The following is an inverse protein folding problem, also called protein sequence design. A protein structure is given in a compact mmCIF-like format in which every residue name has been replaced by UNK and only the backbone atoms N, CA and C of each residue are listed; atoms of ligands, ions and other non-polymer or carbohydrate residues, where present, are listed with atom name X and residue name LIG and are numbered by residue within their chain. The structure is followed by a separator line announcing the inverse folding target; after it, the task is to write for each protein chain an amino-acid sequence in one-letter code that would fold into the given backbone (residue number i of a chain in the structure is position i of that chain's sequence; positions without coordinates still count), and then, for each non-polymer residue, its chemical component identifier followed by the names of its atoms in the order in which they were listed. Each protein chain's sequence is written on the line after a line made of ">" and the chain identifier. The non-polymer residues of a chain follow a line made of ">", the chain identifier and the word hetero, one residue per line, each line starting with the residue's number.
data_IF_914670461322
#
_entry.id   IF_914670461322
#
_cell.length_a   1.000
_cell.length_b   1.000
_cell.length_c   1.000
_cell.angle_alpha   90.00
_cell.angle_beta   90.00
_cell.angle_gamma   90.00
#
_symmetry.space_group_name_H-M   'P 1'
#
loop_
_entity.id
_entity.type
_entity.pdbx_description
1 polymer ?
#
# COMPACT_ATOMS: atom_id res chain seq x y z
N UNK A 1 -24.93 -36.68 -6.77
CA UNK A 1 -24.69 -35.71 -5.62
C UNK A 1 -25.88 -34.89 -5.60
N UNK A 2 -26.87 -34.89 -4.60
CA UNK A 2 -27.95 -33.76 -4.57
C UNK A 2 -27.44 -32.50 -4.61
N UNK A 3 -28.31 -31.16 -5.23
CA UNK A 3 -28.06 -30.19 -5.53
C UNK A 3 -27.87 -29.37 -3.88
N UNK A 4 -28.55 -29.83 -3.21
CA UNK A 4 -28.23 -29.12 -1.58
C UNK A 4 -27.00 -29.55 -0.93
N UNK A 5 -26.17 -31.06 -1.39
CA UNK A 5 -24.81 -31.51 -1.05
C UNK A 5 -23.92 -30.94 -1.22
N UNK A 6 -23.88 -30.47 -2.52
CA UNK A 6 -23.21 -29.42 -3.43
C UNK A 6 -22.87 -27.75 -2.73
N UNK A 7 -24.37 -27.29 -2.67
CA UNK A 7 -23.85 -26.25 -2.31
C UNK A 7 -23.57 -26.04 -0.49
N UNK A 8 -24.00 -26.84 -0.11
CA UNK A 8 -23.43 -26.88 0.80
C UNK A 8 -22.02 -27.28 1.42
N UNK A 9 -20.96 -28.58 0.40
CA UNK A 9 -19.97 -28.37 0.23
C UNK A 9 -19.23 -26.92 -0.05
N UNK A 10 -19.86 -26.21 -1.34
CA UNK A 10 -19.24 -25.08 -1.74
C UNK A 10 -19.53 -23.63 -0.27
N UNK A 11 -20.24 -23.88 0.30
CA UNK A 11 -20.92 -23.30 1.28
C UNK A 11 -19.54 -22.79 2.58
N UNK A 12 -19.09 -24.38 2.54
CA UNK A 12 -18.35 -24.53 3.26
C UNK A 12 -16.92 -24.03 3.04
N UNK A 13 -16.24 -25.11 1.86
CA UNK A 13 -15.06 -24.39 1.48
C UNK A 13 -14.78 -22.73 1.22
N UNK A 14 -15.88 -22.31 0.55
CA UNK A 14 -16.01 -20.46 0.84
C UNK A 14 -16.02 -20.06 2.00
N UNK A 15 -16.46 -20.25 2.89
CA UNK A 15 -16.31 -19.94 4.65
C UNK A 15 -15.04 -20.48 5.22
N UNK A 16 -14.23 -21.66 4.91
CA UNK A 16 -13.08 -21.76 5.20
C UNK A 16 -11.92 -20.80 4.50
N UNK A 17 -12.20 -20.72 3.60
CA UNK A 17 -11.31 -19.74 2.44
C UNK A 17 -11.19 -18.20 3.00
N UNK A 18 -12.52 -17.38 3.57
CA UNK A 18 -12.69 -16.40 3.75
C UNK A 18 -12.29 -16.39 5.40
N UNK A 19 -12.54 -17.37 6.09
CA UNK A 19 -12.26 -16.98 7.34
C UNK A 19 -10.34 -17.73 7.94
N UNK A 20 -9.79 -18.24 7.09
CA UNK A 20 -8.68 -18.15 7.14
C UNK A 20 -7.68 -16.71 6.23
N UNK A 21 -8.66 -16.18 5.88
CA UNK A 21 -7.90 -14.46 5.40
C UNK A 21 -8.04 -13.56 6.50
N UNK A 22 -9.12 -14.07 7.03
CA UNK A 22 -9.95 -13.15 8.22
C UNK A 22 -8.79 -13.35 9.81
N UNK A 23 -8.54 -14.77 9.61
CA UNK A 23 -7.82 -15.24 11.19
C UNK A 23 -6.81 -14.93 11.05
N UNK A 24 -5.83 -14.76 9.71
CA UNK A 24 -4.37 -14.34 9.26
C UNK A 24 -4.74 -12.76 9.49
N UNK A 25 -5.75 -12.15 9.18
CA UNK A 25 -5.48 -10.74 9.90
C UNK A 25 -5.86 -10.21 10.76
N UNK A 26 -6.61 -11.09 11.92
CA UNK A 26 -6.54 -10.81 13.17
C UNK A 26 -5.46 -11.21 13.92
N UNK A 27 -4.21 -11.86 13.65
CA UNK A 27 -3.11 -12.32 14.34
C UNK A 27 -2.28 -11.36 13.94
N UNK A 28 -1.86 -10.57 12.71
CA UNK A 28 -1.15 -9.33 12.52
C UNK A 28 -2.05 -7.72 13.11
N UNK A 29 -3.36 -8.11 12.99
CA UNK A 29 -4.39 -6.62 13.86
C UNK A 29 -3.95 -7.11 15.32
N UNK A 30 -3.85 -7.91 15.95
CA UNK A 30 -3.64 -7.57 17.62
C UNK A 30 -1.80 -7.58 17.38
N UNK A 31 -1.12 -8.65 16.94
CA UNK A 31 0.26 -8.03 17.24
C UNK A 31 0.54 -6.71 16.69
N UNK A 32 -0.02 -6.38 15.97
CA UNK A 32 0.17 -4.43 15.50
C UNK A 32 -0.19 -3.60 17.41
N UNK A 33 -0.61 -4.51 18.13
CA UNK A 33 -0.88 -3.84 19.61
C UNK A 33 0.52 -3.79 20.60
N UNK A 34 1.29 -5.15 19.66
CA UNK A 34 2.30 -5.11 20.79
C UNK A 34 3.47 -3.97 20.96
N UNK A 35 4.06 -3.69 22.11
CA UNK A 35 5.12 -2.70 22.11
C UNK A 35 5.97 -2.46 21.32
N UNK A 36 5.95 -1.05 20.49
CA UNK A 36 7.33 -0.57 19.57
C UNK A 36 8.91 -1.14 20.17
N UNK A 37 9.64 -1.68 19.28
CA UNK A 37 10.97 -1.47 19.15
C UNK A 37 11.28 0.07 19.13
N UNK A 38 12.06 0.66 20.61
CA UNK A 38 12.11 1.70 20.49
C UNK A 38 13.68 1.71 19.68
N UNK A 39 13.89 2.71 18.50
CA UNK A 39 14.97 3.20 18.38
C UNK A 39 15.68 4.13 19.27
N UNK A 40 16.81 3.68 20.27
CA UNK A 40 17.06 4.66 21.06
C UNK A 40 18.90 5.02 21.47
N UNK A 41 19.17 4.86 20.10
CA UNK A 41 20.70 5.10 19.95
C UNK A 41 20.98 6.79 19.38
N UNK A 42 21.20 7.61 19.90
CA UNK A 42 21.59 8.97 19.04
C UNK A 42 22.66 8.44 17.96
N UNK A 43 22.16 8.35 16.73
CA UNK A 43 23.01 7.82 15.78
C UNK A 43 24.33 8.94 15.96
N UNK A 44 25.52 9.19 15.23
CA UNK A 44 26.14 9.98 15.30
C UNK A 44 26.77 10.13 13.33
N UNK A 45 26.61 9.29 12.88
CA UNK A 45 26.87 8.72 11.21
C UNK A 45 25.39 9.43 10.48
N UNK A 46 25.73 10.08 9.57
CA UNK A 46 25.01 10.98 8.63
C UNK A 46 25.35 10.49 6.94
N UNK A 47 24.67 9.89 6.59
CA UNK A 47 24.58 8.97 5.40
C UNK A 47 24.20 10.13 4.34
N UNK A 48 24.55 10.03 3.31
CA UNK A 48 24.54 10.84 1.99
C UNK A 48 23.26 10.21 1.23
N UNK A 49 22.15 11.04 1.00
CA UNK A 49 20.92 10.33 0.30
C UNK A 49 20.81 10.64 -0.78
N UNK A 50 20.45 10.10 -1.92
CA UNK A 50 19.86 10.43 -3.44
C UNK A 50 17.73 10.48 -3.20
N UNK A 51 17.46 11.30 -3.24
CA UNK A 51 15.88 10.95 -3.73
C UNK A 51 15.21 11.17 -5.23
N UNK A 52 14.68 9.97 -5.40
CA UNK A 52 14.67 9.64 -6.64
C UNK A 52 12.89 10.11 -6.29
N UNK A 53 12.43 10.89 -7.74
CA UNK A 53 10.99 11.05 -7.59
C UNK A 53 10.64 10.96 -9.34
N UNK A 54 9.83 10.07 -9.64
CA UNK A 54 9.53 9.56 -11.22
C UNK A 54 7.81 10.74 -10.64
N UNK A 55 7.71 11.35 -11.89
CA UNK A 55 6.39 12.00 -12.23
C UNK A 55 6.22 12.03 -14.01
N UNK A 56 4.76 11.36 -14.11
CA UNK A 56 4.85 11.25 -15.47
C UNK A 56 3.00 11.97 -15.29
N UNK A 57 2.98 13.10 -16.11
CA UNK A 57 1.74 13.84 -16.50
C UNK A 57 0.98 14.43 -15.19
N UNK A 58 1.85 14.76 -14.16
CA UNK A 58 1.65 15.10 -13.01
C UNK A 58 2.33 16.74 -12.32
N UNK A 59 1.99 17.83 -12.51
CA UNK A 59 2.17 19.00 -11.98
C UNK A 59 2.76 19.24 -10.02
N UNK A 60 1.85 18.19 -9.51
CA UNK A 60 2.23 18.09 -8.07
C UNK A 60 3.30 17.75 -7.76
N UNK A 61 4.53 17.20 -8.45
CA UNK A 61 5.66 16.84 -8.43
C UNK A 61 6.44 18.37 -8.00
N UNK A 62 5.94 19.72 -8.09
CA UNK A 62 6.59 20.70 -7.48
C UNK A 62 6.36 20.96 -6.20
N UNK A 63 5.40 20.03 -5.60
CA UNK A 63 4.88 20.24 -4.00
C UNK A 63 5.93 19.35 -3.44
N UNK A 64 6.02 18.03 -4.15
CA UNK A 64 7.16 16.68 -3.86
C UNK A 64 8.43 17.45 -3.85
N UNK A 65 8.89 18.53 -4.20
CA UNK A 65 10.42 18.95 -4.71
C UNK A 65 10.57 19.98 -3.44
N UNK A 66 9.10 20.89 -3.47
CA UNK A 66 9.76 21.68 -2.35
C UNK A 66 9.58 21.26 -0.53
N UNK A 67 8.68 20.02 -0.68
CA UNK A 67 9.06 19.85 0.81
C UNK A 67 10.68 18.99 0.52
N UNK A 68 10.85 18.11 0.00
CA UNK A 68 12.13 17.23 -0.19
C UNK A 68 13.21 18.19 0.05
N UNK A 69 13.58 19.87 -0.51
CA UNK A 69 13.78 21.09 -0.50
C UNK A 69 13.84 21.27 1.00
N UNK A 70 13.23 21.31 1.63
CA UNK A 70 12.87 22.10 3.11
C UNK A 70 13.57 20.93 4.13
N UNK A 71 14.31 20.15 3.87
CA UNK A 71 14.71 19.10 4.70
C UNK A 71 15.51 19.58 5.58
N UNK A 72 15.51 19.41 7.29
CA UNK A 72 15.98 20.04 7.93
C UNK A 72 17.89 19.53 8.29
N UNK A 73 18.17 18.42 7.11
CA UNK A 73 19.09 17.90 7.05
C UNK A 73 20.27 18.22 6.51
N UNK A 74 21.62 18.09 6.17
CA UNK A 74 22.32 18.95 5.83
C UNK A 74 22.39 19.20 4.83
N UNK A 75 22.59 19.92 3.42
CA UNK A 75 21.72 19.98 2.54
C UNK A 75 23.16 19.30 1.32
N UNK A 76 24.45 19.22 1.76
CA UNK A 76 25.84 18.34 1.55
C UNK A 76 25.34 17.55 1.15
N UNK A 77 24.44 16.70 2.33
CA UNK A 77 24.05 15.04 1.97
C UNK A 77 23.34 14.74 1.57
N UNK A 78 22.44 16.01 0.75
CA UNK A 78 21.78 15.01 -0.38
C UNK A 78 21.38 15.43 -1.40
N UNK A 79 20.95 14.53 -2.10
CA UNK A 79 20.37 15.34 -3.68
C UNK A 79 19.04 14.78 -4.35
N UNK A 80 18.78 15.93 -5.29
CA UNK A 80 17.43 15.37 -5.34
C UNK A 80 17.11 15.16 -7.01
N UNK A 81 16.91 13.96 -7.65
CA UNK A 81 16.66 13.86 -9.06
C UNK A 81 15.17 13.46 -9.46
N UNK A 82 14.29 14.93 -9.84
CA UNK A 82 13.26 14.09 -10.73
C UNK A 82 13.59 13.41 -12.30
N UNK A 83 12.62 12.76 -12.36
CA UNK A 83 12.55 12.06 -13.82
C UNK A 83 10.90 12.71 -14.09
N UNK A 84 10.81 13.38 -15.25
CA UNK A 84 10.18 14.45 -15.54
C UNK A 84 9.43 13.75 -16.63
N UNK A 85 8.63 12.87 -17.16
CA UNK A 85 7.98 12.05 -18.50
C UNK A 85 7.04 12.74 -18.91
N UNK A 86 6.84 13.35 -19.93
CA UNK A 86 5.58 13.76 -20.46
C UNK A 86 5.02 15.02 -19.64
N UNK A 87 5.12 15.53 -18.70
CA UNK A 87 5.20 17.08 -18.07
C UNK A 87 4.72 18.15 -18.90
N UNK A 88 4.25 19.14 -18.30
CA UNK A 88 3.76 20.29 -19.30
C UNK A 88 5.35 21.03 -18.90
N UNK A 89 5.37 21.91 -20.20
CA UNK A 89 6.27 22.97 -19.77
C UNK A 89 6.72 23.83 -18.91
N UNK A 90 5.80 24.35 -18.06
CA UNK A 90 5.80 25.27 -17.45
C UNK A 90 5.72 24.24 -16.25
N UNK A 91 5.29 23.20 -16.11
CA UNK A 91 6.02 22.59 -14.48
C UNK A 91 7.37 22.29 -15.01
N UNK A 92 7.93 21.73 -16.19
CA UNK A 92 9.67 21.55 -16.02
C UNK A 92 10.22 23.27 -15.95
N UNK A 93 9.90 23.87 -16.60
CA UNK A 93 10.55 25.40 -16.23
C UNK A 93 10.61 25.99 -15.14
N UNK A 94 9.53 25.44 -13.99
CA UNK A 94 9.56 25.89 -12.78
C UNK A 94 10.56 24.87 -12.09
N UNK A 95 10.60 23.68 -12.59
CA UNK A 95 11.70 22.24 -11.53
C UNK A 95 13.17 22.70 -12.30
N UNK A 96 13.64 23.47 -13.27
CA UNK A 96 14.49 23.67 -13.75
C UNK A 96 15.37 24.81 -13.17
N UNK A 97 14.72 25.73 -12.52
CA UNK A 97 14.73 26.35 -11.58
C UNK A 97 15.32 26.24 -10.03
N UNK A 98 14.76 25.10 -9.68
CA UNK A 98 15.14 24.77 -8.48
C UNK A 98 16.68 23.68 -8.44
N UNK A 99 17.25 23.54 -7.27
CA UNK A 99 18.51 23.46 -7.39
C UNK A 99 18.60 21.85 -7.07
N UNK A 100 18.50 20.78 -8.20
CA UNK A 100 17.67 19.37 -8.54
C UNK A 100 18.29 19.25 -9.56
N UNK A 101 18.32 18.26 -9.99
CA UNK A 101 18.62 17.37 -11.08
C UNK A 101 17.42 17.17 -11.75
N UNK A 102 17.56 17.73 -12.90
CA UNK A 102 16.09 17.21 -13.54
C UNK A 102 16.25 16.19 -14.96
N UNK A 103 15.67 15.26 -15.46
CA UNK A 103 15.79 14.56 -16.51
C UNK A 103 14.33 14.32 -16.83
N UNK A 104 14.00 14.88 -18.25
CA UNK A 104 13.26 14.99 -19.59
C UNK A 104 13.44 14.02 -20.65
N UNK A 105 12.70 12.13 -19.67
CA UNK A 105 13.14 11.42 -20.72
C UNK A 105 11.27 11.65 -21.54
N UNK A 106 11.63 11.04 -22.89
CA UNK A 106 10.44 11.16 -23.90
C UNK A 106 9.98 9.64 -24.18
N UNK A 107 9.87 8.65 -23.10
CA UNK A 107 9.39 6.86 -23.01
C UNK A 107 8.13 7.20 -24.09
N UNK A 108 8.27 6.32 -25.07
CA UNK A 108 6.88 5.88 -25.89
C UNK A 108 6.50 5.07 -24.71
N UNK A 109 6.79 3.94 -24.39
CA UNK A 109 6.35 3.55 -22.78
C UNK A 109 6.90 3.88 -21.75
N UNK A 110 5.99 4.43 -20.81
CA UNK A 110 6.41 5.14 -19.82
C UNK A 110 6.46 3.70 -18.36
N UNK A 111 7.66 3.47 -18.18
CA UNK A 111 7.37 2.53 -17.04
C UNK A 111 8.86 3.26 -15.74
N UNK A 112 8.43 3.22 -14.59
CA UNK A 112 8.99 2.95 -13.55
C UNK A 112 10.85 2.40 -13.51
N UNK A 113 10.79 1.77 -13.77
CA UNK A 113 11.89 0.84 -13.68
C UNK A 113 13.17 1.61 -15.05
N UNK A 114 12.20 2.13 -15.84
CA UNK A 114 12.90 2.91 -16.97
C UNK A 114 13.61 4.21 -16.44
N UNK A 115 12.74 4.75 -15.69
CA UNK A 115 12.91 5.84 -15.00
C UNK A 115 14.30 6.36 -13.54
N UNK A 116 14.11 5.03 -13.24
CA UNK A 116 14.90 4.35 -12.33
C UNK A 116 16.57 4.48 -12.39
N UNK A 117 16.50 3.69 -13.75
CA UNK A 117 17.93 3.57 -14.16
C UNK A 117 18.14 4.37 -15.28
N UNK A 118 17.16 5.37 -15.59
CA UNK A 118 17.85 6.66 -16.34
C UNK A 118 18.52 7.85 -15.42
N UNK A 119 17.69 7.44 -14.11
CA UNK A 119 17.92 8.10 -13.06
C UNK A 119 19.84 7.69 -12.64
N UNK A 120 19.40 6.52 -11.71
CA UNK A 120 20.79 5.81 -11.90
C UNK A 120 22.24 6.19 -12.34
N UNK A 121 21.82 5.88 -13.68
CA UNK A 121 22.71 6.38 -14.76
C UNK A 121 23.35 7.43 -15.04
N UNK A 122 22.13 8.35 -14.68
CA UNK A 122 23.13 10.01 -14.92
C UNK A 122 23.65 10.75 -13.36
N UNK A 123 23.82 9.72 -12.48
CA UNK A 123 24.34 10.09 -10.95
C UNK A 123 26.00 10.54 -11.28
N UNK A 124 26.48 11.40 -11.05
CA UNK A 124 27.54 11.66 -10.84
C UNK A 124 28.60 10.27 -9.89
N UNK A 125 29.53 10.17 -11.12
CA UNK A 125 29.94 9.03 -10.13
C UNK A 125 31.39 9.00 -9.25
N UNK A 126 31.38 10.44 -8.89
CA UNK A 126 32.35 10.75 -7.89
C UNK A 126 31.79 11.00 -6.54
N UNK A 127 30.44 10.87 -6.61
CA UNK A 127 29.06 11.77 -5.41
C UNK A 127 28.95 9.92 -5.06
N UNK A 128 29.44 9.41 -3.82
CA UNK A 128 29.31 8.52 -3.06
C UNK A 128 28.01 8.64 -2.28
N UNK A 129 26.89 7.67 -2.72
CA UNK A 129 25.38 7.81 -1.75
C UNK A 129 25.38 6.60 -0.91
N UNK A 130 24.74 6.58 0.29
CA UNK A 130 24.33 5.58 1.49
C UNK A 130 22.87 5.08 1.11
N UNK A 131 22.41 6.11 0.81
CA UNK A 131 20.59 5.17 1.00
C UNK A 131 19.78 6.42 -0.50
N UNK A 132 19.06 5.70 -0.72
CA UNK A 132 18.10 5.86 -1.98
C UNK A 132 17.13 6.06 -1.23
N UNK A 133 16.00 6.92 -1.61
CA UNK A 133 14.76 7.33 -1.45
C UNK A 133 13.77 7.25 -2.32
N UNK A 134 12.65 6.81 -2.03
CA UNK A 134 11.72 6.81 -3.70
C UNK A 134 10.98 7.81 -2.88
N UNK A 135 10.11 8.91 -3.87
CA UNK A 135 9.06 9.73 -3.64
C UNK A 135 7.92 9.48 -4.62
N UNK A 136 6.72 9.14 -4.56
CA UNK A 136 6.17 9.60 -6.04
C UNK A 136 5.25 11.04 -6.11
N UNK A 137 5.20 11.66 -7.41
CA UNK A 137 4.73 13.28 -7.66
C UNK A 137 3.67 13.30 -6.92
N UNK A 138 3.59 14.40 -6.14
CA UNK A 138 2.52 14.80 -5.20
C UNK A 138 2.52 14.31 -3.96
N UNK A 139 3.66 13.16 -3.31
CA UNK A 139 3.50 13.01 -2.01
C UNK A 139 4.43 14.27 -0.84
N UNK A 140 4.05 14.48 0.28
CA UNK A 140 4.88 15.65 0.97
C UNK A 140 4.94 14.70 2.40
N UNK A 141 6.35 15.27 2.31
CA UNK A 141 7.38 14.78 3.44
C UNK A 141 7.55 15.79 4.84
N UNK A 142 7.48 15.70 5.79
CA UNK A 142 7.88 16.30 6.73
C UNK A 142 9.07 17.18 6.57
N UNK A 143 9.97 18.07 7.42
CA UNK A 143 11.26 18.87 7.42
C UNK A 143 12.08 17.88 7.90
N UNK A 144 12.06 17.10 8.81
CA UNK A 144 12.80 16.21 9.99
C UNK A 144 12.87 14.76 8.99
N UNK A 145 12.07 14.23 7.78
CA UNK A 145 12.01 13.22 7.23
C UNK A 145 13.15 12.62 7.48
N UNK A 146 14.28 12.82 6.24
CA UNK A 146 15.54 12.59 6.92
C UNK A 146 16.56 12.31 7.70
N UNK A 147 16.41 12.98 8.53
CA UNK A 147 16.54 12.87 10.12
C UNK A 147 16.00 11.60 10.49
N UNK A 148 14.91 11.44 10.73
CA UNK A 148 14.15 9.95 10.65
C UNK A 148 14.52 8.82 10.22
N UNK A 149 14.79 8.95 8.98
CA UNK A 149 15.45 8.07 8.06
C UNK A 149 17.03 7.25 8.27
N UNK A 150 17.61 8.40 8.34
CA UNK A 150 19.27 8.29 9.05
C UNK A 150 19.19 7.87 10.51
N UNK A 151 18.51 7.72 11.36
CA UNK A 151 18.59 7.15 12.34
C UNK A 151 17.58 5.88 12.48
N UNK A 152 16.34 5.67 11.88
CA UNK A 152 16.00 4.40 11.38
C UNK A 152 16.87 3.47 10.33
N UNK A 153 17.37 3.84 9.60
CA UNK A 153 18.66 2.93 8.75
C UNK A 153 19.98 2.79 9.20
N UNK A 154 20.03 3.37 10.67
CA UNK A 154 21.28 3.45 11.33
C UNK A 154 21.30 2.19 12.39
N UNK A 155 20.32 2.07 12.69
CA UNK A 155 19.74 1.50 14.30
C UNK A 155 18.69 0.10 13.65
N UNK A 156 18.22 -0.25 12.71
CA UNK A 156 17.61 -1.13 11.92
C UNK A 156 18.53 -2.29 11.59
N UNK A 157 19.56 -1.94 11.02
CA UNK A 157 20.72 -2.69 10.19
C UNK A 157 19.97 -3.72 9.44
N UNK A 158 18.85 -3.29 8.37
CA UNK A 158 19.21 -3.27 7.47
C UNK A 158 18.59 -2.49 6.26
N UNK A 159 18.62 -3.16 4.90
CA UNK A 159 18.73 -2.44 3.97
C UNK A 159 17.37 -1.83 3.28
N UNK A 160 16.56 -2.31 3.73
CA UNK A 160 15.54 -1.52 3.39
C UNK A 160 14.12 -1.25 4.34
N UNK A 161 13.85 -0.03 3.93
CA UNK A 161 12.89 0.81 4.83
C UNK A 161 11.69 1.50 4.05
N UNK A 162 10.58 1.24 4.70
CA UNK A 162 9.10 1.59 4.63
C UNK A 162 9.00 2.65 5.21
N UNK A 163 8.22 4.18 4.77
CA UNK A 163 7.68 5.21 5.82
C UNK A 163 6.17 4.77 5.91
N UNK A 164 5.47 5.43 6.68
CA UNK A 164 4.12 5.13 7.05
C UNK A 164 3.28 6.43 6.06
N UNK A 165 2.93 5.60 5.61
CA UNK A 165 2.35 6.26 4.46
C UNK A 165 0.56 6.71 4.68
N UNK A 166 0.15 8.09 4.54
CA UNK A 166 -0.33 8.99 5.32
C UNK A 166 -1.59 9.59 4.53
N UNK A 167 -2.90 9.91 4.43
CA UNK A 167 -3.87 10.46 3.44
C UNK A 167 -3.86 11.83 3.85
N UNK A 168 -3.40 12.45 3.04
CA UNK A 168 -3.67 14.39 3.08
C UNK A 168 -4.99 14.52 2.82
N UNK A 169 -5.44 14.33 1.94
CA UNK A 169 -7.14 14.58 1.50
C UNK A 169 -8.01 13.46 2.23
N UNK A 170 -9.26 13.96 3.13
CA UNK A 170 -10.53 12.77 3.19
C UNK A 170 -12.00 13.45 2.61
N UNK A 171 -11.91 14.35 1.96
CA UNK A 171 -12.78 15.23 1.35
C UNK A 171 -13.95 14.40 0.63
N UNK A 172 -13.70 13.61 0.29
CA UNK A 172 -15.11 12.76 -0.71
C UNK A 172 -14.79 11.63 0.35
N UNK A 173 -15.83 10.99 0.37
CA UNK A 173 -16.70 9.20 1.11
C UNK A 173 -15.47 8.41 0.26
N UNK A 174 -14.77 8.67 -1.15
CA UNK A 174 -14.05 7.49 -1.78
C UNK A 174 -12.62 7.75 -1.53
N UNK A 175 -12.16 9.15 -0.71
CA UNK A 175 -10.76 9.51 -0.39
C UNK A 175 -10.63 8.97 0.94
N UNK A 176 -11.61 9.52 1.70
CA UNK A 176 -11.85 8.36 3.30
C UNK A 176 -11.81 6.84 3.34
N UNK A 177 -12.41 6.32 2.34
CA UNK A 177 -12.36 4.91 2.40
C UNK A 177 -10.81 4.29 1.94
N UNK A 178 -10.62 5.52 0.94
CA UNK A 178 -8.74 4.96 0.42
C UNK A 178 -8.06 5.37 1.75
N UNK A 179 -8.34 6.29 2.18
CA UNK A 179 -7.57 6.34 3.61
C UNK A 179 -7.33 5.54 4.66
N UNK A 180 -8.70 4.72 4.90
CA UNK A 180 -9.25 3.84 5.94
C UNK A 180 -8.66 2.63 5.48
N UNK A 181 -8.50 2.08 3.92
CA UNK A 181 -7.71 1.13 3.95
C UNK A 181 -6.28 1.21 3.80
N UNK A 182 -5.87 2.30 3.72
CA UNK A 182 -4.60 2.48 3.56
C UNK A 182 -3.84 1.91 5.09
N UNK A 183 -4.51 2.78 6.28
CA UNK A 183 -4.09 3.07 7.62
C UNK A 183 -4.22 1.08 8.11
N UNK A 184 -5.62 0.51 7.74
CA UNK A 184 -5.21 -1.06 8.04
C UNK A 184 -4.13 -1.75 7.16
N UNK A 185 -4.19 -1.05 6.06
CA UNK A 185 -2.81 -1.78 5.67
C UNK A 185 -1.52 -1.61 6.56
N UNK A 186 -1.31 -0.03 6.97
CA UNK A 186 -0.43 -0.20 7.69
C UNK A 186 0.32 -0.92 9.08
N UNK A 187 -1.48 -0.46 9.62
CA UNK A 187 -1.47 -1.64 10.65
C UNK A 187 -1.47 -3.28 10.21
N UNK A 188 -1.90 -4.22 9.59
CA UNK A 188 -1.47 -5.45 9.03
C UNK A 188 -0.40 -5.45 8.59
N UNK A 189 -0.47 -5.22 7.83
CA UNK A 189 0.55 -5.50 6.27
C UNK A 189 1.97 -4.97 6.83
N UNK A 190 1.78 -4.05 7.58
CA UNK A 190 3.36 -3.29 8.13
C UNK A 190 4.00 -3.50 9.30
N UNK A 191 2.80 -2.29 10.45
CA UNK A 191 3.37 -2.33 11.55
C UNK A 191 2.88 -3.83 12.63
N UNK A 192 2.10 -4.84 12.12
CA UNK A 192 1.82 -6.05 12.42
C UNK A 192 3.01 -6.84 11.83
N UNK A 193 3.52 -7.09 11.41
CA UNK A 193 4.27 -7.79 10.55
C UNK A 193 6.02 -7.69 11.21
N UNK A 194 6.27 -6.27 11.25
CA UNK A 194 7.51 -6.01 11.88
C UNK A 194 7.57 -6.21 13.44
N UNK A 195 6.58 -6.27 14.11
CA UNK A 195 6.20 -6.78 15.74
C UNK A 195 6.03 -8.14 15.76
N UNK A 196 6.22 -9.28 14.98
CA UNK A 196 6.47 -10.56 14.55
C UNK A 196 7.89 -10.77 13.87
N UNK A 197 8.63 -9.69 13.76
CA UNK A 197 9.79 -10.19 12.73
C UNK A 197 9.79 -10.14 11.34
N UNK A 198 8.35 -9.88 10.90
CA UNK A 198 8.35 -10.53 9.34
C UNK A 198 8.56 -8.87 8.71
N UNK A 199 9.05 -9.36 7.10
CA UNK A 199 9.06 -7.81 6.41
C UNK A 199 7.50 -7.31 6.67
N UNK A 200 7.90 -5.76 6.42
CA UNK A 200 6.63 -4.86 6.09
C UNK A 200 5.76 -4.86 4.75
N UNK A 201 4.74 -4.89 4.40
CA UNK A 201 4.69 -4.69 2.18
C UNK A 201 5.84 -3.31 2.80
N UNK A 202 5.66 -3.35 1.17
CA UNK A 202 6.19 -1.68 0.72
C UNK A 202 4.61 -1.01 0.01
N UNK A 203 4.52 -0.09 -0.09
CA UNK A 203 3.83 1.30 -1.21
C UNK A 203 4.79 1.82 -2.29
N UNK A 204 4.46 1.57 -3.08
CA UNK A 204 5.31 2.65 -3.85
C UNK A 204 6.20 3.59 -3.60
N UNK A 205 6.22 4.28 -2.74
CA UNK A 205 6.46 5.43 -2.29
C UNK A 205 6.61 5.54 -0.41
N UNK A 206 7.35 6.58 0.15
CA UNK A 206 8.26 6.44 1.14
C UNK A 206 9.04 5.21 1.14
N UNK A 207 9.70 4.59 0.34
CA UNK A 207 10.76 4.08 0.59
C UNK A 207 11.99 4.36 0.13
N UNK A 208 13.32 3.68 1.40
CA UNK A 208 15.03 4.18 1.30
C UNK A 208 15.35 2.56 1.33
N UNK A 209 16.49 2.28 0.09
CA UNK A 209 17.20 1.30 -0.03
C UNK A 209 18.56 1.42 0.20
N UNK A 210 19.76 0.62 0.63
CA UNK A 210 21.14 0.55 0.48
C UNK A 210 21.23 1.23 -0.90
N UNK A 211 21.73 2.02 -0.85
CA UNK A 211 22.57 2.78 -2.74
C UNK A 211 22.98 1.47 -3.28
N UNK A 212 23.73 1.08 -3.07
CA UNK A 212 24.58 -0.27 -3.53
C UNK A 212 23.93 -1.46 -4.25
N UNK A 213 22.68 -1.83 -3.17
CA UNK A 213 21.64 -2.99 -3.17
C UNK A 213 20.69 -2.47 -4.28
N UNK A 214 19.99 -0.71 -4.45
CA UNK A 214 19.05 -0.91 -5.06
C UNK A 214 19.94 -1.00 -6.69
N UNK A 215 21.03 0.18 -6.72
CA UNK A 215 21.55 0.00 -8.19
C UNK A 215 21.89 -1.02 -8.72
N UNK A 216 22.28 -2.01 -8.01
CA UNK A 216 22.61 -3.29 -8.85
C UNK A 216 21.18 -3.97 -9.00
N UNK A 217 20.20 -3.92 -8.24
CA UNK A 217 19.09 -5.01 -8.44
C UNK A 217 18.45 -3.87 -9.93
N UNK A 218 18.36 -2.66 -9.87
CA UNK A 218 17.92 -1.59 -11.06
C UNK A 218 18.15 -1.83 -12.27
N UNK A 219 19.47 -1.72 -12.00
CA UNK A 219 20.64 -1.43 -13.36
C UNK A 219 19.56 -2.89 -14.56
N UNK A 220 19.29 -4.09 -13.63
CA UNK A 220 19.49 -5.96 -13.85
C UNK A 220 17.74 -5.70 -14.64
N UNK A 221 16.92 -5.03 -13.69
CA UNK A 221 16.07 -5.02 -13.48
C UNK A 221 14.86 -4.83 -14.92
N UNK A 222 14.24 -5.82 -15.68
CA UNK A 222 13.55 -6.26 -17.15
C UNK A 222 12.01 -6.09 -16.48
N UNK A 223 11.46 -6.30 -15.43
CA UNK A 223 10.07 -6.14 -15.48
C UNK A 223 9.37 -5.12 -15.10
N UNK A 224 8.07 -5.23 -15.08
CA UNK A 224 7.54 -3.80 -14.21
C UNK A 224 7.78 -3.66 -13.14
N UNK A 225 8.39 -2.41 -12.76
CA UNK A 225 8.36 -1.74 -11.72
C UNK A 225 6.63 -1.31 -10.50
N UNK A 226 6.62 -2.83 -9.41
CA UNK A 226 5.59 -2.44 -9.00
C UNK A 226 6.16 -3.01 -7.60
N UNK A 227 5.30 -2.80 -6.32
CA UNK A 227 5.50 -3.29 -4.73
C UNK A 227 5.83 -4.83 -4.63
N UNK A 228 4.98 -5.64 -5.56
CA UNK A 228 5.43 -7.27 -5.38
C UNK A 228 6.37 -7.74 -5.65
N UNK A 229 6.55 -7.59 -6.74
CA UNK A 229 7.97 -7.76 -7.71
C UNK A 229 9.36 -7.33 -7.24
N UNK A 230 9.09 -6.31 -6.28
CA UNK A 230 10.42 -5.46 -5.60
C UNK A 230 10.11 -6.53 -4.52
N UNK A 231 8.87 -6.63 -3.50
CA UNK A 231 8.88 -7.32 -2.52
C UNK A 231 9.46 -9.11 -2.58
N UNK A 232 9.21 -9.55 -3.44
CA UNK A 232 9.88 -10.63 -4.37
C UNK A 232 11.20 -10.56 -4.38
N UNK A 233 11.91 -9.82 -4.85
CA UNK A 233 13.21 -9.65 -5.31
C UNK A 233 14.32 -9.13 -3.35
N UNK A 234 13.61 -8.60 -2.26
CA UNK A 234 13.85 -8.30 -1.24
C UNK A 234 14.34 -9.70 -0.75
N UNK A 235 13.17 -10.43 -0.20
CA UNK A 235 12.29 -11.44 0.20
C UNK A 235 13.85 -12.43 -0.56
N UNK A 236 13.80 -12.83 -1.42
CA UNK A 236 14.34 -13.40 -2.06
C UNK A 236 16.12 -13.81 -2.21
N UNK A 237 16.13 -12.32 -1.74
CA UNK A 237 17.96 -11.56 -1.22
C UNK A 237 17.84 -11.63 0.10
N UNK A 238 17.44 -12.28 1.01
CA UNK A 238 17.04 -12.38 2.49
C UNK A 238 17.30 -10.78 2.66
N UNK A 239 16.63 -9.69 2.09
CA UNK A 239 16.41 -8.31 2.52
C UNK A 239 15.29 -7.83 3.58
N UNK A 240 15.08 -8.12 4.48
CA UNK A 240 13.98 -7.29 5.70
C UNK A 240 13.60 -6.19 5.57
N UNK A 241 12.80 -6.12 5.62
CA UNK A 241 11.66 -4.50 5.18
C UNK A 241 11.15 -3.96 6.49
N UNK A 242 11.99 -2.90 6.91
CA UNK A 242 11.45 -2.23 8.22
C UNK A 242 10.27 -1.28 8.40
N UNK A 243 9.91 -1.15 8.99
CA UNK A 243 8.88 -0.38 8.62
C UNK A 243 8.46 0.78 9.84
N UNK A 244 8.96 2.15 9.37
CA UNK A 244 9.11 2.98 10.35
C UNK A 244 8.25 4.09 10.83
N UNK A 245 7.31 3.61 11.54
CA UNK A 245 5.90 4.42 11.83
C UNK A 245 5.91 5.90 11.86
N UNK A 246 6.84 6.53 12.77
CA UNK A 246 7.13 7.90 12.75
C UNK A 246 7.66 8.77 11.74
N UNK A 247 7.47 8.09 10.53
CA UNK A 247 8.40 8.82 9.18
C UNK A 247 7.43 8.72 8.13
N UNK A 248 6.42 10.08 8.26
CA UNK A 248 5.07 9.93 7.70
C UNK A 248 5.48 10.78 6.29
N UNK A 249 4.74 10.06 5.01
CA UNK A 249 4.52 10.18 3.82
C UNK A 249 3.16 10.67 3.56
N UNK A 250 3.07 12.23 3.45
CA UNK A 250 1.20 12.50 2.86
C UNK A 250 1.54 12.17 1.87
N UNK A 251 0.06 11.66 1.06
CA UNK A 251 -0.20 11.45 -0.41
C UNK A 251 -1.64 11.88 -0.77
N UNK A 252 -1.56 12.10 -1.51
CA UNK A 252 -3.44 12.31 -2.21
C UNK A 252 -3.97 11.37 -2.89
N UNK A 253 -5.41 11.12 -2.04
CA UNK A 253 -6.31 9.50 -2.43
C UNK A 253 -7.15 9.94 -3.10
N UNK A 254 -7.24 9.06 -4.29
CA UNK A 254 -8.49 9.11 -5.30
C UNK A 254 -9.57 9.63 -5.25
N UNK A 255 -10.41 10.95 -5.38
CA UNK A 255 -11.17 11.68 -4.74
C UNK A 255 -12.59 10.74 -6.08
N UNK A 256 -12.44 10.27 -6.96
CA UNK A 256 -13.32 9.53 -7.97
C UNK A 256 -13.62 7.85 -7.78
N UNK A 257 -14.26 7.33 -7.96
CA UNK A 257 -14.36 6.02 -7.62
C UNK A 257 -13.92 5.36 -8.70
N UNK A 258 -13.98 5.45 -9.97
CA UNK A 258 -13.32 5.31 -10.89
C UNK A 258 -12.06 5.21 -11.32
N UNK A 259 -10.87 6.53 -9.96
CA UNK A 259 -9.95 6.37 -10.40
C UNK A 259 -9.15 5.21 -9.28
N UNK A 260 -10.31 4.99 -8.45
CA UNK A 260 -10.13 4.30 -6.91
C UNK A 260 -10.19 2.61 -7.37
N UNK A 261 -11.13 2.14 -8.25
CA UNK A 261 -11.56 1.15 -9.07
C UNK A 261 -9.95 0.82 -9.51
N UNK A 262 -9.58 1.43 -10.55
CA UNK A 262 -8.66 1.37 -11.78
C UNK A 262 -7.22 1.19 -10.80
N UNK A 263 -6.71 1.62 -9.71
CA UNK A 263 -5.53 1.56 -8.96
C UNK A 263 -6.12 0.03 -8.17
N UNK A 264 -6.91 0.06 -7.48
CA UNK A 264 -7.23 -1.50 -7.32
C UNK A 264 -7.49 -2.82 -7.78
N UNK A 265 -7.71 -2.83 -9.15
CA UNK A 265 -7.80 -3.71 -10.00
C UNK A 265 -6.33 -4.08 -10.62
N UNK A 266 -5.84 -2.70 -10.60
CA UNK A 266 -4.03 -3.28 -11.06
C UNK A 266 -3.37 -4.05 -9.99
N UNK A 267 -3.99 -3.36 -8.40
CA UNK A 267 -3.19 -3.89 -7.15
C UNK A 267 -3.33 -5.73 -7.17
N UNK A 268 -4.68 -6.41 -7.61
CA UNK A 268 -5.09 -7.21 -7.39
C UNK A 268 -4.63 -8.24 -8.82
N UNK A 269 -4.41 -7.48 -9.63
CA UNK A 269 -3.72 -7.60 -11.14
C UNK A 269 -2.24 -8.33 -10.53
N UNK A 270 -1.85 -7.46 -10.25
CA UNK A 270 -0.51 -7.53 -9.84
C UNK A 270 -0.19 -8.61 -8.65
N UNK A 271 -0.68 -8.67 -7.70
CA UNK A 271 -0.89 -9.72 -6.52
C UNK A 271 -0.86 -11.53 -6.89
N UNK A 272 -1.66 -11.16 -7.77
CA UNK A 272 -2.30 -12.62 -8.62
C UNK A 272 -0.43 -12.92 -9.42
N UNK A 273 -0.55 -12.29 -10.58
CA UNK A 273 0.43 -12.15 -10.90
C UNK A 273 2.06 -12.93 -10.66
N UNK A 274 2.02 -12.39 -9.29
CA UNK A 274 3.44 -12.75 -8.57
C UNK A 274 2.85 -13.67 -7.44
N UNK A 275 1.56 -13.81 -7.14
CA UNK A 275 1.76 -15.31 -6.60
C UNK A 275 2.04 -16.65 -7.53
N UNK A 276 1.01 -16.14 -8.42
CA UNK A 276 1.60 -17.59 -9.78
C UNK A 276 2.84 -17.72 -10.04
N UNK A 277 3.96 -16.80 -10.06
CA UNK A 277 5.32 -16.86 -10.37
C UNK A 277 5.97 -17.14 -9.25
N UNK A 278 6.02 -16.95 -7.61
CA UNK A 278 6.18 -17.58 -6.17
C UNK A 278 5.47 -18.47 -5.85
N UNK A 279 4.53 -18.83 -6.26
CA UNK A 279 3.66 -20.19 -4.97
C UNK A 279 4.87 -21.38 -5.42
N UNK A 280 5.68 -21.80 -6.02
CA UNK A 280 6.44 -22.69 -6.59
C UNK A 280 7.25 -22.67 -5.03
N UNK A 281 7.79 -21.62 -4.87
CA UNK A 281 8.99 -21.38 -3.56
C UNK A 281 8.31 -21.23 -2.52
N UNK A 282 6.99 -21.74 -2.22
CA UNK A 282 6.34 -21.73 -0.69
C UNK A 282 6.80 -23.40 -0.32
N UNK A 283 6.60 -24.77 -0.48
CA UNK A 283 7.55 -25.42 0.09
C UNK A 283 8.70 -25.35 0.39
N UNK A 284 9.52 -25.18 -0.33
CA UNK A 284 11.02 -24.66 -0.38
C UNK A 284 11.31 -23.78 1.29
N UNK A 285 10.64 -22.90 1.13
CA UNK A 285 10.85 -21.43 2.31
C UNK A 285 10.12 -22.04 3.15
N UNK A 286 9.31 -22.80 3.69
CA UNK A 286 8.90 -23.35 5.12
C UNK A 286 9.89 -24.68 5.01
N UNK A 287 10.29 -25.45 4.07
CA UNK A 287 11.64 -26.46 4.57
C UNK A 287 12.77 -25.53 5.38
N UNK A 288 13.14 -24.82 4.44
CA UNK A 288 14.18 -24.05 4.54
C UNK A 288 14.20 -22.61 5.72
N UNK A 289 13.34 -22.91 6.47
CA UNK A 289 12.94 -21.52 7.48
C UNK A 289 12.99 -20.10 7.17
N UNK A 290 12.53 -19.99 5.69
CA UNK A 290 12.50 -18.57 4.87
C UNK A 290 11.24 -18.34 5.19
N UNK A 291 11.11 -18.00 6.76
CA UNK A 291 9.43 -17.53 7.35
C UNK A 291 8.71 -15.80 6.60
N UNK A 292 9.97 -15.25 6.40
CA UNK A 292 9.50 -14.17 5.46
C UNK A 292 9.07 -14.31 4.22
N UNK A 293 9.87 -15.22 3.53
CA UNK A 293 9.47 -15.34 2.23
C UNK A 293 8.11 -16.36 2.48
N UNK A 294 7.88 -16.66 2.76
CA UNK A 294 7.06 -18.15 3.04
C UNK A 294 5.63 -17.21 3.51
N UNK A 295 5.88 -16.55 4.38
CA UNK A 295 4.86 -15.38 4.69
C UNK A 295 4.22 -14.58 3.56
N UNK A 296 5.26 -14.48 3.16
CA UNK A 296 4.57 -12.88 1.97
C UNK A 296 4.02 -13.61 0.92
N UNK A 297 4.20 -14.74 0.36
CA UNK A 297 3.71 -15.83 -0.40
C UNK A 297 2.32 -16.06 -0.11
N UNK A 298 1.89 -16.28 1.12
CA UNK A 298 1.33 -16.66 1.93
C UNK A 298 0.39 -15.21 2.01
N UNK A 299 0.62 -14.39 2.68
CA UNK A 299 -0.17 -12.91 2.01
C UNK A 299 -0.55 -12.68 0.61
N UNK A 300 -0.08 -12.88 -0.33
CA UNK A 300 -1.01 -12.96 -1.72
C UNK A 300 -1.87 -14.10 -1.97
N UNK A 301 -1.58 -15.04 -1.24
CA UNK A 301 -2.67 -15.80 -1.24
C UNK A 301 -4.22 -15.47 -0.80
N UNK A 302 -3.73 -14.31 0.04
CA UNK A 302 -5.01 -13.88 0.92
C UNK A 302 -6.27 -13.49 0.04
N UNK A 303 -7.12 -13.64 0.03
CA UNK A 303 -8.61 -13.13 -1.07
C UNK A 303 -8.51 -11.35 -0.45
N UNK A 304 -8.19 -10.81 -1.30
CA UNK A 304 -8.88 -9.54 -1.65
C UNK A 304 -9.89 -8.88 -0.59
N UNK A 305 -9.27 -7.72 0.34
CA UNK A 305 -10.17 -7.85 1.24
C UNK A 305 -11.51 -6.79 0.89
N UNK A 306 -11.50 -6.09 -0.82
CA UNK A 306 -12.90 -5.67 -1.29
C UNK A 306 -13.57 -6.91 -1.72
N UNK A 307 -13.15 -7.62 -2.54
CA UNK A 307 -13.76 -9.20 -2.55
C UNK A 307 -14.23 -10.24 -1.35
N UNK A 308 -13.63 -9.73 -0.31
CA UNK A 308 -14.21 -10.86 0.91
C UNK A 308 -15.18 -10.04 1.40
N UNK A 309 -15.15 -8.59 1.84
CA UNK A 309 -16.29 -8.13 2.09
C UNK A 309 -17.44 -7.95 0.95
N UNK A 310 -17.31 -7.79 -0.18
CA UNK A 310 -18.68 -8.05 -1.15
C UNK A 310 -18.93 -9.55 -0.81
N UNK A 311 -18.60 -10.75 -0.87
CA UNK A 311 -18.89 -12.34 -0.71
C UNK A 311 -19.84 -12.19 0.90
N UNK A 312 -19.11 -11.74 1.89
CA UNK A 312 -19.15 -12.01 2.85
C UNK A 312 -20.67 -11.30 3.32
N UNK A 313 -20.78 -9.68 2.92
CA UNK A 313 -22.29 -9.17 2.73
C UNK A 313 -23.03 -10.43 1.75
N UNK A 314 -22.79 -10.23 0.73
CA UNK A 314 -23.99 -10.74 -0.12
C UNK A 314 -24.12 -12.18 0.44
N UNK A 315 -23.05 -13.10 1.01
CA UNK A 315 -23.77 -14.63 1.70
C UNK A 315 -24.35 -14.08 2.75
N UNK A 316 -24.07 -13.05 3.41
CA UNK A 316 -24.74 -13.08 4.86
C UNK A 316 -26.46 -12.38 4.41
N UNK A 317 -26.52 -11.71 3.43
CA UNK A 317 -27.98 -11.02 2.74
C UNK A 317 -28.53 -11.86 1.68
N UNK A 318 -28.21 -13.20 1.04
CA UNK A 318 -28.68 -14.01 0.66
C UNK A 318 -29.33 -15.52 0.83
N UNK A 319 -28.52 -15.84 2.15
CA UNK A 319 -28.52 -17.63 2.92
C UNK A 319 -29.89 -17.10 3.81
N UNK A 320 -30.10 -16.19 4.69
CA UNK A 320 -31.20 -16.17 5.48
C UNK A 320 -32.73 -16.26 4.55
N UNK A 321 -32.69 -16.25 3.21
CA UNK A 321 -33.61 -17.06 2.47
C UNK A 321 -34.02 -18.30 1.90
N UNK A 322 -32.97 -18.34 2.10
CA UNK A 322 -32.16 -19.97 1.47
C UNK A 322 -32.15 -21.28 3.08
N UNK A 323 -31.57 -20.84 3.67
CA UNK A 323 -31.32 -21.76 5.24
C UNK A 323 -30.54 -21.09 5.83
N UNK A 324 -31.92 -20.28 6.89
CA UNK A 324 -30.92 -19.73 7.70
C UNK A 324 -30.19 -19.94 8.77
N UNK A 325 -29.68 -21.61 9.06
CA UNK A 325 -29.01 -22.07 9.93
C UNK A 325 -27.45 -21.69 9.44
N UNK A 326 -27.43 -21.29 7.91
CA UNK A 326 -26.04 -21.60 7.19
C UNK A 326 -25.74 -20.15 7.49
N UNK A 327 -27.04 -18.92 7.69
CA UNK A 327 -26.47 -17.55 7.43
C UNK A 327 -25.78 -17.11 9.18
N UNK A 328 -26.43 -18.15 10.10
CA UNK A 328 -26.09 -17.44 11.36
C UNK A 328 -24.42 -17.73 11.65
N UNK A 329 -23.56 -18.44 11.03
CA UNK A 329 -22.06 -18.61 10.41
C UNK A 329 -21.47 -17.24 9.88
N UNK A 330 -22.21 -16.75 8.79
CA UNK A 330 -21.95 -15.35 8.22
C UNK A 330 -21.67 -14.38 8.62
N UNK A 331 -22.99 -14.37 9.08
CA UNK A 331 -23.37 -13.01 10.35
C UNK A 331 -22.04 -13.20 11.17
N UNK A 332 -22.00 -13.77 12.25
CA UNK A 332 -20.95 -13.95 12.61
C UNK A 332 -19.45 -13.15 12.49
N UNK A 333 -19.22 -13.69 11.24
CA UNK A 333 -17.95 -13.58 10.57
C UNK A 333 -18.28 -12.26 10.24
N UNK A 334 -19.09 -11.92 9.38
CA UNK A 334 -19.50 -10.43 9.01
C UNK A 334 -19.09 -8.86 10.35
N UNK A 335 -19.71 -9.39 11.49
CA UNK A 335 -19.61 -8.95 12.97
C UNK A 335 -18.00 -8.76 12.97
N UNK A 336 -17.61 -9.72 12.94
CA UNK A 336 -15.74 -10.21 13.55
C UNK A 336 -15.04 -9.36 12.36
N UNK A 337 -15.26 -9.30 10.80
CA UNK A 337 -14.59 -8.95 10.35
C UNK A 337 -14.48 -6.95 10.46
N UNK A 338 -15.91 -6.54 10.72
CA UNK A 338 -16.01 -5.51 10.90
C UNK A 338 -15.28 -4.89 12.78
N UNK A 339 -15.35 -5.79 13.43
CA UNK A 339 -14.26 -5.46 14.55
C UNK A 339 -13.11 -5.40 14.68
N UNK A 340 -12.05 -6.78 13.44
CA UNK A 340 -10.86 -6.46 13.23
C UNK A 340 -11.12 -5.27 12.13
N UNK A 341 -11.63 -4.69 11.61
CA UNK A 341 -11.00 -3.46 10.90
C UNK A 341 -11.44 -2.54 11.54
N UNK A 342 -12.05 -2.18 12.20
CA UNK A 342 -12.65 -1.08 13.01
C UNK A 342 -10.96 -0.90 14.16
N UNK A 343 -10.60 -1.98 14.86
CA UNK A 343 -9.48 -2.27 15.55
C UNK A 343 -7.88 -1.92 14.95
N UNK A 344 -7.93 -1.58 13.38
CA UNK A 344 -7.06 -1.51 12.84
C UNK A 344 -7.05 -0.37 11.92
N UNK A 345 -7.74 0.63 12.42
CA UNK A 345 -8.20 2.10 11.97
C UNK A 345 -8.03 2.65 13.13
N UNK A 346 -6.83 3.57 13.09
CA UNK A 346 -6.69 4.57 13.88
C UNK A 346 -8.01 5.59 14.58
N UNK A 347 -7.49 6.56 15.66
CA UNK A 347 -8.68 6.93 15.73
C UNK A 347 -8.68 8.34 15.48
N UNK A 348 -7.54 9.13 14.50
CA UNK A 348 -7.67 10.24 13.98
C UNK A 348 -8.52 10.18 13.00
N UNK A 349 -8.87 9.10 11.91
CA UNK A 349 -9.83 8.86 10.74
C UNK A 349 -11.36 8.28 11.33
N UNK A 350 -11.32 8.25 12.62
CA UNK A 350 -12.90 8.34 13.22
C UNK A 350 -13.48 9.93 13.55
N UNK A 351 -13.79 10.45 12.51
CA UNK A 351 -14.52 11.78 12.56
C UNK A 351 -15.97 11.42 12.17
N UNK A 352 -16.84 12.33 12.66
CA UNK A 352 -18.61 12.59 12.16
C UNK A 352 -19.14 11.67 11.34
N UNK A 353 -18.27 12.06 9.96
CA UNK A 353 -18.49 11.44 9.40
C UNK A 353 -17.98 9.63 8.68
N UNK A 354 -17.11 9.55 9.75
CA UNK A 354 -17.17 7.70 9.56
C UNK A 354 -17.85 6.63 9.21
N UNK A 355 -19.23 6.96 9.98
CA UNK A 355 -20.44 5.97 10.40
C UNK A 355 -21.04 6.22 9.14
N UNK A 356 -20.96 7.45 8.01
CA UNK A 356 -21.72 7.33 7.21
C UNK A 356 -21.10 6.74 5.79
N UNK A 357 -19.98 6.92 6.17
CA UNK A 357 -18.79 6.60 4.93
C UNK A 357 -18.60 4.57 5.05
N UNK A 358 -18.30 4.54 6.78
CA UNK A 358 -18.43 3.04 6.70
C UNK A 358 -19.79 2.37 5.70
N UNK A 359 -21.05 2.84 6.32
CA UNK A 359 -22.29 2.12 5.67
C UNK A 359 -22.05 2.39 4.33
N UNK A 360 -21.80 3.22 3.84
CA UNK A 360 -21.55 3.17 2.05
C UNK A 360 -21.16 2.41 1.62
N UNK A 361 -19.69 2.54 2.01
CA UNK A 361 -18.51 1.59 1.21
C UNK A 361 -18.41 0.13 0.53
N UNK A 362 -20.00 -0.91 1.23
CA UNK A 362 -20.03 -1.56 0.63
C UNK A 362 -21.23 -1.08 -0.92
N UNK A 363 -21.70 -0.41 -0.28
CA UNK A 363 -22.40 0.25 -2.28
C UNK A 363 -21.25 0.82 -3.47
N UNK A 364 -20.39 1.61 -2.56
CA UNK A 364 -19.05 1.87 -3.69
C UNK A 364 -18.12 0.59 -4.08
N UNK A 365 -18.27 -0.43 -3.29
CA UNK A 365 -18.08 -1.43 -3.59
C UNK A 365 -18.51 -2.41 -4.83
N UNK A 366 -19.92 -2.37 -4.10
CA UNK A 366 -20.61 -3.04 -5.44
C UNK A 366 -20.85 -2.42 -6.82
N UNK A 367 -20.25 -1.21 -6.80
CA UNK A 367 -20.01 -0.32 -7.96
C UNK A 367 -19.03 -1.06 -8.61
N UNK A 368 -18.08 -1.09 -8.15
CA UNK A 368 -16.58 -1.76 -8.56
C UNK A 368 -16.78 -3.07 -9.35
N UNK A 369 -17.83 -3.61 -8.97
CA UNK A 369 -17.98 -5.11 -9.85
C UNK A 369 -18.92 -4.92 -11.09
N UNK A 370 -18.40 -5.12 -11.85
CA UNK A 370 -19.38 -5.33 -12.96
C UNK A 370 -20.60 -6.04 -12.70
N UNK A 371 -22.15 -5.66 -13.31
CA UNK A 371 -22.91 -6.49 -13.25
C UNK A 371 -24.09 -6.27 -11.70
N UNK A 372 -23.12 -5.81 -10.33
CA UNK A 372 -23.54 -5.19 -9.57
C UNK A 372 -23.82 -3.72 -8.97
N UNK A 373 -22.89 -3.43 -10.15
CA UNK A 373 -23.32 -1.60 -10.49
C UNK A 373 -24.80 -1.08 -10.27
N UNK A 374 -25.93 -1.57 -11.33
CA UNK A 374 -27.18 -1.30 -11.17
C UNK A 374 -27.88 -1.54 -9.70
N UNK A 375 -27.67 -2.29 -9.19
CA UNK A 375 -28.22 -2.56 -8.00
C UNK A 375 -27.88 -1.98 -7.02
N UNK A 376 -26.43 -1.23 -6.84
CA UNK A 376 -25.91 -0.59 -5.90
C UNK A 376 -26.33 0.87 -6.10
N UNK A 377 -26.89 1.89 -7.84
CA UNK A 377 -27.51 2.37 -7.78
C UNK A 377 -29.14 2.32 -7.70
N UNK A 378 -29.53 1.04 -7.54
CA UNK A 378 -30.96 0.99 -7.22
C UNK A 378 -31.27 1.02 -5.56
N UNK A 379 -30.08 0.60 -4.76
CA UNK A 379 -30.05 0.83 -3.66
C UNK A 379 -29.84 2.17 -3.20
N UNK A 380 -29.11 2.81 -3.83
CA UNK A 380 -28.60 4.18 -3.65
C UNK A 380 -29.90 5.34 -4.12
N UNK A 381 -30.88 5.06 -5.16
CA UNK A 381 -32.08 5.67 -5.60
C UNK A 381 -32.95 5.14 -4.00
N UNK A 382 -32.94 3.96 -3.64
CA UNK A 382 -34.08 3.70 -2.67
C UNK A 382 -33.96 4.49 -1.31
N UNK A 383 -32.59 4.58 -0.96
CA UNK A 383 -31.96 5.17 0.28
C UNK A 383 -32.26 6.99 -0.48
N UNK A 384 -32.03 7.23 -0.83
CA UNK A 384 -32.26 9.18 -1.17
C UNK A 384 -34.20 9.19 -1.22
N UNK A 385 -34.99 7.84 -1.89
CA UNK A 385 -36.02 8.34 -1.88
C UNK A 385 -37.05 8.50 -0.29
N UNK A 386 -36.57 7.28 0.36
CA UNK A 386 -36.53 7.19 2.09
C UNK A 386 -36.43 8.14 2.65
N UNK A 387 -34.96 8.92 2.26
CA UNK A 387 -35.27 10.11 3.13
C UNK A 387 -35.52 11.88 2.91
N UNK A 388 -36.24 12.03 1.54
CA UNK A 388 -36.77 12.88 0.84
C UNK A 388 -38.65 12.34 1.32
N UNK A 389 -38.61 11.74 1.87
CA UNK A 389 -40.28 11.24 2.72
C UNK A 389 -39.97 11.41 4.04
N UNK A 390 -39.28 12.42 4.33
CA UNK A 390 -39.54 12.54 6.15
C UNK A 390 -38.60 13.92 6.22
N UNK A 391 -39.54 14.85 5.38
CA UNK A 391 -38.74 15.88 5.47
C UNK A 391 -40.80 16.64 5.14
#
# INVERSE_FOLDING_TARGET
>A
MDIWTLLYFCDITLFCLISFTVIYMTIFTLAAMLPKRHYTQKVKHQNRFIILIPSYRNSNVEQTVASALGQSYPQRLFDITVISDHNNEMTNFHLAQQPITLLTPNFRESNKAKYFQLAISNLPQFKLYDVVIILEAGNIIESDFLEKINTAYENAGTRALQAHRVSRNSKSQVSQMAAIFEEINNTIFRKGHNRLGLSASLCMSGMAFDYEWFKSTILQFKANWDDKNLESILLQQHVFVEYVEDLYVYDEKPQHAEDFNRQRGQWIKSQFVTLLKNIHHLPWAILTRQYDLADKIIQWMLMPRMVLMGLVVMMSAILPFIYMSLALKWWALFAFVLFIFALATPDYLVDENWSSSSLKSPLILMRSIPGLSKIADFIDYLDKKFHHTKR
#
